data_IF_358975256275
#
_entry.id   IF_358975256275
#
_cell.length_a   1.000
_cell.length_b   1.000
_cell.length_c   1.000
_cell.angle_alpha   90.00
_cell.angle_beta   90.00
_cell.angle_gamma   90.00
#
_symmetry.space_group_name_H-M   'P 1'
#
loop_
_entity.id
_entity.type
_entity.pdbx_description
1 polymer ?
#
# COMPACT_ATOMS: atom_id res chain seq x y z
N UNK A 1 9.74 -14.63 0.24
CA UNK A 1 8.45 -15.15 -0.15
C UNK A 1 7.61 -14.14 0.02
N UNK A 2 6.71 -13.90 -0.83
CA UNK A 2 5.87 -12.69 -0.87
C UNK A 2 4.63 -13.67 0.07
N UNK A 3 4.17 -12.41 0.97
CA UNK A 3 2.80 -12.84 1.70
C UNK A 3 1.54 -12.89 1.96
N UNK A 4 0.57 -13.54 2.05
CA UNK A 4 -0.67 -13.77 1.20
C UNK A 4 -1.17 -12.82 1.21
N UNK A 5 -1.95 -12.62 -0.21
CA UNK A 5 -2.18 -10.98 -0.90
C UNK A 5 -4.20 -11.10 -0.78
N UNK A 6 -4.52 -12.61 -0.18
CA UNK A 6 -5.68 -12.94 -0.40
C UNK A 6 -6.91 -12.23 0.93
N UNK A 7 -6.00 -11.64 1.81
CA UNK A 7 -6.49 -10.33 2.55
C UNK A 7 -6.74 -8.71 2.63
N UNK A 8 -6.30 -8.38 1.40
CA UNK A 8 -6.20 -7.73 0.95
C UNK A 8 -7.46 -6.98 -0.09
N UNK A 9 -8.40 -5.97 0.29
CA UNK A 9 -9.16 -6.08 -0.20
C UNK A 9 -9.23 -3.93 -0.42
N UNK A 10 -10.23 -3.66 -0.90
CA UNK A 10 -10.63 -2.40 -1.03
C UNK A 10 -10.60 -1.47 0.47
N UNK A 11 -10.35 -0.41 0.41
CA UNK A 11 -10.44 1.08 1.79
C UNK A 11 -9.61 0.03 2.68
N UNK A 12 -8.67 -0.67 3.03
CA UNK A 12 -7.62 -1.74 4.05
C UNK A 12 -6.85 -0.40 3.96
N UNK A 13 -6.17 0.19 4.80
CA UNK A 13 -5.32 1.25 5.61
C UNK A 13 -3.78 0.33 5.47
N UNK A 14 -2.72 1.37 4.40
CA UNK A 14 -1.44 0.51 4.13
C UNK A 14 -0.94 1.08 5.34
N UNK A 15 0.31 0.32 6.23
CA UNK A 15 1.30 0.94 7.11
C UNK A 15 2.17 0.46 6.62
N UNK A 16 3.99 1.21 6.99
CA UNK A 16 4.86 0.87 6.73
C UNK A 16 5.31 -0.26 8.00
N UNK A 17 6.49 -0.37 7.97
CA UNK A 17 6.98 -1.39 8.93
C UNK A 17 6.73 -0.92 9.85
N UNK A 18 7.16 -0.07 10.38
CA UNK A 18 7.05 1.42 11.48
C UNK A 18 5.66 1.70 12.24
N UNK A 19 4.59 1.55 11.08
CA UNK A 19 3.66 1.49 11.90
C UNK A 19 3.20 2.56 11.15
N UNK A 20 3.59 3.40 10.50
CA UNK A 20 2.88 4.88 9.62
C UNK A 20 2.23 4.70 8.56
N UNK A 21 1.37 5.71 8.78
CA UNK A 21 0.33 5.68 7.25
C UNK A 21 0.98 5.54 6.01
N UNK A 22 0.72 4.76 5.31
CA UNK A 22 1.54 4.92 4.16
C UNK A 22 -0.02 5.37 2.80
N UNK A 23 -1.13 4.70 2.90
CA UNK A 23 -2.19 5.59 2.04
C UNK A 23 -3.24 4.15 2.47
N UNK A 24 -4.33 3.82 1.53
CA UNK A 24 -5.33 3.02 1.75
C UNK A 24 -5.76 2.45 0.70
N UNK A 25 -5.93 1.27 0.02
CA UNK A 25 -6.20 0.38 -0.97
C UNK A 25 -7.05 0.71 -1.91
N UNK A 26 -6.90 0.90 -3.08
CA UNK A 26 -8.36 1.45 -3.92
C UNK A 26 -8.67 -0.09 -4.92
N UNK A 27 -8.08 -0.78 -4.99
CA UNK A 27 -7.86 -2.06 -5.61
C UNK A 27 -6.65 -2.38 -5.79
N UNK A 28 -6.66 -3.96 -6.33
CA UNK A 28 -5.35 -4.68 -6.32
C UNK A 28 -5.59 -5.08 -7.86
N UNK A 29 -4.68 -4.69 -8.54
CA UNK A 29 -4.54 -5.63 -10.18
C UNK A 29 -3.08 -6.23 -10.33
N UNK A 30 -3.44 -7.73 -10.42
CA UNK A 30 -1.85 -8.43 -10.59
C UNK A 30 -1.41 -8.58 -9.64
N UNK A 31 -0.35 -7.93 -9.59
CA UNK A 31 0.62 -7.66 -8.64
C UNK A 31 1.03 -6.75 -7.79
N UNK A 32 0.35 -5.18 -8.02
CA UNK A 32 -0.20 -3.80 -7.87
C UNK A 32 -0.97 -3.55 -7.18
N UNK A 33 -1.16 -2.99 -6.34
CA UNK A 33 -1.98 -2.44 -5.50
C UNK A 33 -1.69 -1.47 -5.74
N UNK A 34 -2.55 -0.62 -5.95
CA UNK A 34 -3.40 1.06 -6.32
C UNK A 34 -3.53 1.67 -5.03
N UNK A 35 -3.41 2.85 -4.57
CA UNK A 35 -3.64 3.20 -3.57
C UNK A 35 -4.42 4.44 -3.92
N UNK A 36 -5.53 4.76 -3.35
CA UNK A 36 -6.54 5.77 -3.46
C UNK A 36 -5.93 6.94 -3.36
N UNK A 37 -6.07 8.06 -4.25
CA UNK A 37 -5.80 9.66 -4.42
C UNK A 37 -6.98 10.34 -3.45
N UNK A 38 -7.95 9.98 -2.49
CA UNK A 38 -7.79 10.33 -1.76
C UNK A 38 -7.53 10.50 -0.48
N UNK A 39 -6.69 9.69 -0.39
CA UNK A 39 -5.98 9.44 0.85
C UNK A 39 -5.35 10.97 1.12
N UNK A 40 -5.23 11.24 2.44
CA UNK A 40 -4.43 12.68 2.56
C UNK A 40 -2.26 12.67 2.41
N UNK A 41 -2.63 11.71 2.79
CA UNK A 41 -0.96 10.80 2.20
C UNK A 41 -0.27 10.85 0.61
N UNK A 42 -1.53 11.14 -0.28
CA UNK A 42 -1.45 10.47 -1.47
C UNK A 42 -0.90 11.35 -2.20
N UNK A 43 -1.66 13.08 -1.91
CA UNK A 43 -1.29 14.05 -2.57
C UNK A 43 -2.22 14.32 -3.53
N UNK A 44 -3.36 13.76 -3.16
CA UNK A 44 -4.13 13.91 -4.30
C UNK A 44 -4.06 13.27 -5.50
N UNK A 45 -3.05 12.16 -5.88
CA UNK A 45 -2.64 10.96 -6.85
C UNK A 45 -2.83 9.39 -6.17
N UNK A 46 -3.32 8.99 -7.43
CA UNK A 46 -3.29 7.59 -6.87
C UNK A 46 -1.81 7.11 -6.92
N UNK A 47 -1.43 6.34 -6.17
CA UNK A 47 0.18 5.88 -6.12
C UNK A 47 -0.05 4.15 -6.29
N UNK A 48 0.80 3.12 -6.79
CA UNK A 48 0.61 1.88 -6.82
C UNK A 48 2.36 1.51 -6.26
N UNK A 49 1.74 0.08 -5.52
CA UNK A 49 3.26 -0.13 -4.72
C UNK A 49 2.87 -1.62 -5.44
N UNK A 50 4.32 -2.37 -5.35
CA UNK A 50 4.24 -3.80 -5.82
C UNK A 50 3.40 -4.63 -4.33
N UNK A 51 2.88 -5.81 -4.73
CA UNK A 51 2.33 -6.88 -3.47
C UNK A 51 3.55 -7.33 -2.86
N UNK A 52 4.82 -7.39 -3.66
CA UNK A 52 6.01 -8.01 -3.02
C UNK A 52 6.40 -7.30 -1.63
N UNK A 53 5.94 -5.95 -1.35
CA UNK A 53 6.13 -5.04 -0.14
C UNK A 53 5.10 -5.67 0.88
N UNK A 54 4.33 -6.16 0.66
CA UNK A 54 3.30 -7.10 1.50
C UNK A 54 4.15 -7.87 2.75
N UNK A 55 4.35 -7.43 3.77
CA UNK A 55 4.52 -8.49 4.92
C UNK A 55 3.30 -9.05 5.97
N UNK A 56 2.30 -8.09 5.70
CA UNK A 56 1.26 -8.81 5.97
C UNK A 56 -0.06 -8.30 5.52
N UNK A 57 -1.15 -9.00 5.55
CA UNK A 57 -2.43 -8.50 5.67
C UNK A 57 -3.40 -8.75 6.80
N UNK A 58 -3.66 -8.35 7.66
CA UNK A 58 -4.35 -8.90 8.75
C UNK A 58 -5.42 -7.52 9.59
N UNK A 59 -6.21 -6.95 8.72
CA UNK A 59 -6.95 -6.17 8.99
C UNK A 59 -6.22 -4.55 8.53
N UNK A 60 -4.92 -4.53 8.54
CA UNK A 60 -4.13 -3.46 8.06
C UNK A 60 -3.39 -4.25 6.93
N UNK A 61 -2.49 -3.58 5.85
CA UNK A 61 -1.91 -4.12 4.76
C UNK A 61 -0.57 -3.22 5.76
N UNK A 62 0.37 -4.34 5.72
CA UNK A 62 1.77 -4.05 6.63
C UNK A 62 2.84 -4.57 5.54
N UNK A 63 3.84 -2.83 5.79
CA UNK A 63 4.88 -3.34 4.25
C UNK A 63 5.65 -3.62 4.76
N UNK A 64 6.70 -4.34 3.90
CA UNK A 64 8.04 -4.56 4.95
C UNK A 64 9.04 -3.38 4.98
N UNK A 65 8.48 -1.99 4.91
CA UNK A 65 10.09 -1.16 4.56
C UNK A 65 9.06 -0.20 5.56
N UNK A 66 9.55 0.94 5.98
CA UNK A 66 9.17 2.25 6.60
C UNK A 66 8.08 3.04 5.89
N UNK A 67 7.25 3.69 6.40
CA UNK A 67 6.13 3.97 5.57
C UNK A 67 7.66 5.30 4.72
N UNK A 68 7.88 5.98 4.66
CA UNK A 68 8.81 7.44 4.68
C UNK A 68 9.52 6.81 3.47
N UNK A 69 10.36 5.70 3.18
CA UNK A 69 10.96 4.55 2.10
C UNK A 69 9.72 4.75 1.15
N UNK A 70 8.66 3.77 1.50
CA UNK A 70 7.51 3.58 0.64
C UNK A 70 7.22 4.34 -0.23
N UNK A 71 6.83 5.90 0.31
CA UNK A 71 6.31 7.18 -0.69
C UNK A 71 7.18 7.04 -1.33
N UNK A 72 9.02 6.98 -0.78
CA UNK A 72 9.77 7.78 -1.95
C UNK A 72 10.29 6.55 -2.99
N UNK A 73 9.88 5.40 -3.15
CA UNK A 73 9.92 4.87 -4.22
C UNK A 73 8.55 4.43 -4.88
N UNK A 74 7.42 4.63 -3.95
CA UNK A 74 6.43 4.21 -4.86
C UNK A 74 6.06 5.08 -6.24
N UNK A 75 5.45 4.55 -7.38
CA UNK A 75 5.00 5.03 -8.47
C UNK A 75 3.39 6.08 -8.27
N UNK A 76 3.33 6.97 -9.23
CA UNK A 76 2.38 8.01 -8.96
C UNK A 76 1.57 6.84 -10.72
N UNK A 77 0.20 7.17 -10.51
CA UNK A 77 -0.59 6.49 -11.54
C UNK A 77 -1.91 7.39 -11.84
N UNK A 78 -2.05 8.16 -12.52
CA UNK A 78 -3.01 9.23 -12.62
C UNK A 78 -4.23 8.76 -13.27
#
# INVERSE_FOLDING_TARGET
MAADISGIHEHMEVVGSDGQHVGTVDRIDGSTIKLTKSDRASGGRHHMIPTDWVQSADGTVRLNKPAQEAMSEWKAAE
#
